data_IF_561252416785
#
_entry.id   IF_561252416785
#
_cell.length_a   1.000
_cell.length_b   1.000
_cell.length_c   1.000
_cell.angle_alpha   90.00
_cell.angle_beta   90.00
_cell.angle_gamma   90.00
#
_symmetry.space_group_name_H-M   'P 1'
#
loop_
_entity.id
_entity.type
_entity.pdbx_description
1 polymer ?
2 non-polymer ?
3 non-polymer ?
4 water ?
#
# COMPACT_ATOMS: atom_id res chain seq x y z
N UNK A 1 11.01 -14.82 -4.25
CA UNK A 1 9.61 -15.22 -3.95
C UNK A 1 8.69 -14.01 -4.12
N UNK A 2 9.27 -12.81 -4.09
CA UNK A 2 8.49 -11.54 -4.21
C UNK A 2 8.52 -11.07 -5.67
N UNK A 3 9.14 -11.75 -6.57
CA UNK A 3 9.63 -11.15 -7.83
C UNK A 3 8.50 -10.70 -8.76
N UNK A 4 7.33 -11.33 -8.78
CA UNK A 4 6.30 -10.83 -9.70
C UNK A 4 5.70 -9.50 -9.23
N UNK A 5 5.92 -9.10 -7.97
CA UNK A 5 5.47 -7.79 -7.47
C UNK A 5 6.38 -6.65 -7.90
N UNK A 6 7.59 -6.95 -8.33
CA UNK A 6 8.58 -5.90 -8.56
C UNK A 6 8.23 -5.10 -9.79
N UNK A 7 8.51 -3.82 -9.75
CA UNK A 7 8.35 -2.93 -10.90
C UNK A 7 7.58 -1.70 -10.53
N UNK A 8 7.13 -1.01 -11.60
CA UNK A 8 6.43 0.25 -11.49
C UNK A 8 4.95 0.01 -11.85
N UNK A 9 4.08 0.50 -11.00
CA UNK A 9 2.63 0.22 -11.05
C UNK A 9 1.86 1.53 -10.96
N UNK A 10 0.78 1.65 -11.71
CA UNK A 10 -0.02 2.87 -11.75
C UNK A 10 -1.45 2.57 -11.31
N UNK A 11 -2.04 3.44 -10.50
CA UNK A 11 -3.40 3.21 -10.02
C UNK A 11 -4.39 3.36 -11.20
N UNK A 12 -5.21 2.28 -11.38
CA UNK A 12 -6.26 2.19 -12.44
C UNK A 12 -7.68 1.91 -11.91
N UNK A 13 -7.88 1.66 -10.62
CA UNK A 13 -9.24 1.51 -10.06
C UNK A 13 -9.17 1.75 -8.55
N UNK A 14 -10.17 2.41 -7.92
CA UNK A 14 -10.19 2.54 -6.45
C UNK A 14 -11.62 2.42 -5.95
N UNK A 15 -11.80 1.56 -4.95
CA UNK A 15 -13.10 1.33 -4.31
C UNK A 15 -12.95 1.52 -2.79
N UNK A 16 -13.78 2.41 -2.24
CA UNK A 16 -13.89 2.60 -0.80
C UNK A 16 -12.64 3.22 -0.15
N UNK A 17 -11.82 3.92 -0.91
CA UNK A 17 -10.67 4.57 -0.28
C UNK A 17 -11.12 5.67 0.69
N UNK A 18 -12.19 6.39 0.37
CA UNK A 18 -12.66 7.40 1.31
C UNK A 18 -13.05 6.74 2.63
N UNK A 19 -13.74 5.61 2.57
CA UNK A 19 -14.13 4.91 3.81
C UNK A 19 -12.89 4.58 4.63
N UNK A 20 -11.87 4.06 3.97
CA UNK A 20 -10.63 3.67 4.66
C UNK A 20 -9.97 4.89 5.31
N UNK A 21 -9.80 5.96 4.53
CA UNK A 21 -9.19 7.18 5.06
C UNK A 21 -9.99 7.74 6.22
N UNK A 22 -11.31 7.74 6.08
CA UNK A 22 -12.14 8.30 7.14
C UNK A 22 -11.98 7.46 8.42
N UNK A 23 -11.91 6.15 8.29
CA UNK A 23 -11.73 5.26 9.43
C UNK A 23 -10.44 5.60 10.19
N UNK A 24 -9.39 5.96 9.44
CA UNK A 24 -8.11 6.35 10.01
C UNK A 24 -8.12 7.80 10.56
N UNK A 25 -9.20 8.54 10.40
CA UNK A 25 -9.28 9.92 10.91
C UNK A 25 -8.67 10.96 9.99
N UNK A 26 -8.49 10.63 8.72
CA UNK A 26 -7.97 11.62 7.76
C UNK A 26 -9.04 12.70 7.53
N UNK A 27 -8.62 13.96 7.55
CA UNK A 27 -9.54 15.09 7.37
C UNK A 27 -10.13 15.18 5.99
N UNK A 28 -11.26 15.90 5.90
CA UNK A 28 -12.02 15.91 4.65
C UNK A 28 -11.23 16.49 3.49
N UNK A 29 -10.39 17.51 3.71
CA UNK A 29 -9.69 18.15 2.59
C UNK A 29 -8.67 17.21 2.02
N UNK A 30 -7.96 16.49 2.89
CA UNK A 30 -6.99 15.48 2.44
C UNK A 30 -7.72 14.36 1.71
N UNK A 31 -8.82 13.86 2.26
CA UNK A 31 -9.57 12.79 1.56
C UNK A 31 -10.00 13.26 0.17
N UNK A 32 -10.44 14.50 0.10
CA UNK A 32 -10.92 15.07 -1.15
C UNK A 32 -9.79 15.02 -2.20
N UNK A 33 -8.59 15.55 -1.93
CA UNK A 33 -7.46 15.52 -2.90
C UNK A 33 -7.09 14.06 -3.18
N UNK A 34 -6.98 13.24 -2.14
CA UNK A 34 -6.59 11.85 -2.31
C UNK A 34 -7.52 11.10 -3.24
N UNK A 35 -8.82 11.42 -3.22
CA UNK A 35 -9.81 10.73 -4.05
C UNK A 35 -9.60 10.97 -5.54
N UNK A 36 -8.82 12.01 -5.89
CA UNK A 36 -8.55 12.37 -7.28
C UNK A 36 -7.10 12.13 -7.66
N UNK A 37 -6.34 11.53 -6.78
CA UNK A 37 -4.92 11.30 -7.00
C UNK A 37 -4.71 9.85 -7.51
N UNK A 38 -3.79 9.68 -8.47
CA UNK A 38 -3.47 8.35 -9.01
C UNK A 38 -1.99 8.09 -8.78
N UNK A 39 -1.64 7.46 -7.65
CA UNK A 39 -0.23 7.24 -7.38
C UNK A 39 0.42 6.23 -8.32
N UNK A 40 1.74 6.33 -8.33
CA UNK A 40 2.64 5.32 -8.90
C UNK A 40 3.35 4.63 -7.73
N UNK A 41 3.31 3.30 -7.73
CA UNK A 41 4.02 2.53 -6.73
C UNK A 41 5.18 1.81 -7.41
N UNK A 42 6.36 1.93 -6.82
CA UNK A 42 7.58 1.31 -7.36
C UNK A 42 8.09 0.35 -6.30
N UNK A 43 8.22 -0.92 -6.66
CA UNK A 43 8.69 -1.95 -5.72
C UNK A 43 10.00 -2.49 -6.30
N UNK A 44 11.08 -2.37 -5.54
CA UNK A 44 12.42 -2.81 -5.96
C UNK A 44 13.01 -3.71 -4.88
N UNK A 45 13.89 -4.64 -5.27
CA UNK A 45 14.65 -5.38 -4.27
C UNK A 45 16.12 -5.29 -4.57
N UNK A 46 16.85 -5.40 -3.48
CA UNK A 46 18.32 -5.52 -3.52
C UNK A 46 18.66 -6.55 -2.46
N UNK A 47 18.91 -7.77 -2.89
CA UNK A 47 19.06 -8.85 -1.93
C UNK A 47 17.79 -9.01 -1.13
N UNK A 48 17.95 -9.07 0.19
CA UNK A 48 16.86 -9.28 1.15
C UNK A 48 16.09 -7.98 1.41
N UNK A 49 16.48 -6.85 0.84
CA UNK A 49 15.84 -5.59 1.20
C UNK A 49 14.92 -5.14 0.07
N UNK A 50 13.64 -4.92 0.42
CA UNK A 50 12.66 -4.34 -0.50
C UNK A 50 12.55 -2.85 -0.21
N UNK A 51 12.36 -2.07 -1.27
CA UNK A 51 12.04 -0.66 -1.15
C UNK A 51 10.75 -0.41 -1.94
N UNK A 52 9.79 0.22 -1.26
CA UNK A 52 8.46 0.48 -1.83
C UNK A 52 8.25 1.98 -1.79
N UNK A 53 8.23 2.57 -2.99
CA UNK A 53 8.00 4.00 -3.17
C UNK A 53 6.56 4.21 -3.61
N UNK A 54 5.92 5.25 -3.08
CA UNK A 54 4.59 5.65 -3.58
C UNK A 54 4.68 7.13 -3.90
N UNK A 55 4.50 7.43 -5.18
CA UNK A 55 4.67 8.81 -5.70
C UNK A 55 3.36 9.37 -6.21
N UNK A 56 3.13 10.64 -5.96
CA UNK A 56 1.94 11.28 -6.52
C UNK A 56 2.14 12.78 -6.56
N UNK A 57 1.13 13.45 -7.12
CA UNK A 57 1.06 14.90 -7.11
C UNK A 57 0.73 15.48 -5.73
N UNK A 58 0.35 14.68 -4.78
CA UNK A 58 -0.09 15.14 -3.46
C UNK A 58 0.92 14.82 -2.39
N UNK A 59 1.12 13.55 -2.11
CA UNK A 59 2.07 13.05 -1.11
C UNK A 59 2.96 12.00 -1.75
N UNK A 60 4.19 11.90 -1.24
CA UNK A 60 5.13 10.82 -1.57
C UNK A 60 5.57 10.09 -0.29
N UNK A 61 5.78 8.77 -0.40
CA UNK A 61 6.36 7.99 0.68
C UNK A 61 7.40 7.02 0.12
N UNK A 62 8.28 6.57 1.02
CA UNK A 62 9.21 5.50 0.70
C UNK A 62 9.50 4.73 1.98
N UNK A 63 9.46 3.40 1.87
CA UNK A 63 9.87 2.51 2.96
C UNK A 63 10.86 1.49 2.42
N UNK A 64 11.79 1.07 3.29
CA UNK A 64 12.64 -0.07 3.02
C UNK A 64 12.53 -1.06 4.18
N UNK A 65 12.54 -2.33 3.85
CA UNK A 65 12.33 -3.36 4.86
C UNK A 65 12.88 -4.69 4.37
N UNK A 66 13.17 -5.52 5.36
CA UNK A 66 13.43 -6.94 5.12
C UNK A 66 12.12 -7.73 5.39
N UNK A 67 11.64 -8.72 4.55
CA UNK A 67 10.47 -9.50 4.85
C UNK A 67 10.67 -10.12 6.21
N UNK A 68 9.61 -10.08 7.00
CA UNK A 68 9.59 -10.75 8.27
C UNK A 68 10.35 -10.08 9.39
N UNK A 69 10.80 -8.84 9.19
CA UNK A 69 11.53 -8.11 10.22
C UNK A 69 10.79 -6.78 10.46
N UNK A 70 10.41 -6.53 11.70
CA UNK A 70 9.67 -5.31 12.04
C UNK A 70 10.51 -4.06 11.72
N UNK A 71 9.82 -3.01 11.33
CA UNK A 71 10.45 -1.73 11.05
C UNK A 71 9.52 -0.61 11.50
N UNK A 72 10.11 0.53 11.88
CA UNK A 72 9.36 1.74 12.13
C UNK A 72 8.94 2.38 10.81
N UNK A 73 7.73 2.94 10.79
CA UNK A 73 7.21 3.60 9.57
C UNK A 73 6.41 4.83 10.02
N UNK A 74 6.50 5.87 9.19
CA UNK A 74 5.64 7.04 9.35
C UNK A 74 4.82 7.15 8.06
N UNK A 75 3.51 6.94 8.19
CA UNK A 75 2.66 6.77 7.04
C UNK A 75 2.35 8.10 6.34
N UNK A 76 1.69 8.02 5.19
CA UNK A 76 1.36 9.21 4.41
C UNK A 76 0.47 10.18 5.19
N UNK A 77 -0.36 9.65 6.08
CA UNK A 77 -1.22 10.42 6.98
C UNK A 77 -0.58 10.66 8.34
N UNK A 78 0.73 10.46 8.46
CA UNK A 78 1.52 10.87 9.62
C UNK A 78 1.29 10.02 10.86
N UNK A 79 0.83 8.77 10.70
CA UNK A 79 0.85 7.83 11.82
C UNK A 79 2.25 7.23 11.97
N UNK A 80 2.70 7.16 13.23
CA UNK A 80 3.98 6.49 13.56
C UNK A 80 3.62 5.07 14.01
N UNK A 81 4.00 4.10 13.20
CA UNK A 81 3.53 2.73 13.36
C UNK A 81 4.72 1.77 13.41
N UNK A 82 4.43 0.57 13.93
CA UNK A 82 5.34 -0.56 13.91
C UNK A 82 4.84 -1.47 12.79
N UNK A 83 5.68 -1.80 11.83
CA UNK A 83 5.26 -2.49 10.62
C UNK A 83 6.02 -3.78 10.42
N UNK A 84 5.36 -4.70 9.71
CA UNK A 84 6.06 -5.91 9.24
C UNK A 84 5.38 -6.30 7.92
N UNK A 85 6.20 -6.76 7.00
CA UNK A 85 5.72 -7.23 5.69
C UNK A 85 6.18 -8.68 5.53
N UNK A 86 5.29 -9.56 5.10
CA UNK A 86 5.61 -10.98 4.88
C UNK A 86 4.81 -11.49 3.69
N UNK A 87 5.35 -12.50 3.03
CA UNK A 87 4.53 -13.30 2.09
C UNK A 87 3.64 -14.30 2.82
N UNK A 88 2.42 -14.34 2.36
CA UNK A 88 1.42 -15.24 2.98
C UNK A 88 0.48 -15.66 1.87
N UNK A 89 0.50 -16.92 1.50
CA UNK A 89 -0.37 -17.37 0.42
C UNK A 89 -0.04 -16.70 -0.89
N UNK A 90 1.22 -16.33 -1.08
CA UNK A 90 1.64 -15.62 -2.30
C UNK A 90 1.30 -14.13 -2.31
N UNK A 91 0.70 -13.62 -1.25
CA UNK A 91 0.32 -12.22 -1.12
C UNK A 91 1.36 -11.52 -0.27
N UNK A 92 1.61 -10.28 -0.61
CA UNK A 92 2.53 -9.47 0.18
C UNK A 92 1.67 -8.79 1.24
N UNK A 93 1.78 -9.14 2.57
CA UNK A 93 0.93 -8.68 3.65
C UNK A 93 1.72 -7.70 4.50
N UNK A 94 1.26 -6.46 4.56
CA UNK A 94 1.89 -5.40 5.36
C UNK A 94 0.92 -5.10 6.51
N UNK A 95 1.40 -5.33 7.75
CA UNK A 95 0.63 -5.07 8.96
C UNK A 95 1.25 -3.88 9.68
N UNK A 96 0.43 -2.88 10.01
CA UNK A 96 0.84 -1.71 10.78
C UNK A 96 0.12 -1.72 12.12
N UNK A 97 0.87 -1.42 13.19
CA UNK A 97 0.35 -1.40 14.55
C UNK A 97 0.68 -0.05 15.21
N UNK A 98 -0.28 0.56 15.87
CA UNK A 98 -0.02 1.80 16.63
C UNK A 98 -1.15 2.02 17.61
N UNK A 99 -0.85 2.41 18.81
CA UNK A 99 -1.90 2.76 19.80
C UNK A 99 -2.86 1.58 20.01
N UNK A 100 -2.42 0.33 19.83
CA UNK A 100 -3.31 -0.83 19.92
C UNK A 100 -4.17 -1.09 18.69
N UNK A 101 -4.17 -0.16 17.74
CA UNK A 101 -4.86 -0.28 16.45
C UNK A 101 -4.01 -1.07 15.49
N UNK A 102 -4.66 -1.72 14.50
CA UNK A 102 -3.99 -2.42 13.37
C UNK A 102 -4.66 -2.04 12.03
N UNK A 103 -3.85 -1.96 10.98
CA UNK A 103 -4.40 -1.97 9.63
C UNK A 103 -3.52 -2.86 8.79
N UNK A 104 -4.15 -3.51 7.81
CA UNK A 104 -3.43 -4.35 6.86
C UNK A 104 -3.53 -3.79 5.45
N UNK A 105 -2.43 -3.93 4.73
CA UNK A 105 -2.29 -3.55 3.33
C UNK A 105 -1.84 -4.82 2.64
N UNK A 106 -2.73 -5.46 1.89
CA UNK A 106 -2.47 -6.78 1.31
C UNK A 106 -2.38 -6.61 -0.20
N UNK A 107 -1.30 -7.07 -0.80
CA UNK A 107 -1.11 -6.99 -2.25
C UNK A 107 -1.11 -8.40 -2.83
N UNK A 108 -1.84 -8.56 -3.94
CA UNK A 108 -1.88 -9.82 -4.65
C UNK A 108 -1.94 -9.55 -6.13
N UNK A 109 -1.50 -10.52 -6.89
CA UNK A 109 -1.52 -10.42 -8.35
C UNK A 109 -2.69 -11.24 -8.87
N UNK A 110 -3.54 -10.62 -9.67
CA UNK A 110 -4.70 -11.26 -10.32
C UNK A 110 -4.64 -10.85 -11.78
N UNK A 111 -4.48 -11.84 -12.66
CA UNK A 111 -4.45 -11.58 -14.11
C UNK A 111 -3.47 -10.46 -14.43
N UNK A 112 -2.31 -10.46 -13.77
CA UNK A 112 -1.23 -9.50 -14.04
C UNK A 112 -1.46 -8.12 -13.43
N UNK A 113 -2.58 -7.89 -12.76
CA UNK A 113 -2.84 -6.63 -12.07
C UNK A 113 -2.50 -6.81 -10.60
N UNK A 114 -2.10 -5.73 -9.97
CA UNK A 114 -1.79 -5.79 -8.55
C UNK A 114 -2.95 -5.17 -7.81
N UNK A 115 -3.54 -5.99 -6.95
CA UNK A 115 -4.72 -5.61 -6.17
C UNK A 115 -4.25 -5.40 -4.74
N UNK A 116 -4.48 -4.17 -4.27
CA UNK A 116 -4.14 -3.73 -2.92
C UNK A 116 -5.44 -3.64 -2.13
N UNK A 117 -5.54 -4.42 -1.05
CA UNK A 117 -6.69 -4.39 -0.18
C UNK A 117 -6.26 -3.77 1.16
N UNK A 118 -6.94 -2.70 1.56
CA UNK A 118 -6.64 -1.89 2.75
C UNK A 118 -7.79 -2.07 3.75
N UNK A 119 -7.48 -2.61 4.94
CA UNK A 119 -8.54 -2.86 5.93
C UNK A 119 -8.18 -2.12 7.21
N UNK A 120 -9.13 -1.35 7.74
CA UNK A 120 -8.99 -0.74 9.08
C UNK A 120 -10.41 -0.68 9.64
N UNK A 121 -10.56 -1.09 10.89
CA UNK A 121 -11.92 -1.13 11.45
C UNK A 121 -12.75 -2.07 10.59
N UNK A 122 -13.91 -1.60 10.17
CA UNK A 122 -14.74 -2.37 9.26
C UNK A 122 -14.50 -1.99 7.80
N UNK A 123 -13.74 -0.93 7.54
CA UNK A 123 -13.57 -0.40 6.18
C UNK A 123 -12.62 -1.30 5.39
N UNK A 124 -13.05 -1.61 4.17
CA UNK A 124 -12.27 -2.45 3.27
C UNK A 124 -12.22 -1.72 1.92
N UNK A 125 -11.02 -1.33 1.53
CA UNK A 125 -10.76 -0.62 0.28
C UNK A 125 -9.98 -1.52 -0.66
N UNK A 126 -10.35 -1.52 -1.94
CA UNK A 126 -9.66 -2.30 -2.95
C UNK A 126 -9.18 -1.37 -4.05
N UNK A 127 -7.86 -1.30 -4.25
CA UNK A 127 -7.25 -0.49 -5.29
C UNK A 127 -6.46 -1.35 -6.24
N UNK A 128 -6.63 -1.04 -7.51
CA UNK A 128 -6.03 -1.86 -8.55
C UNK A 128 -4.97 -1.04 -9.26
N UNK A 129 -3.79 -1.64 -9.42
CA UNK A 129 -2.65 -1.04 -10.09
C UNK A 129 -2.31 -1.88 -11.31
N UNK A 130 -1.86 -1.19 -12.36
CA UNK A 130 -1.46 -1.81 -13.63
C UNK A 130 0.04 -1.58 -13.84
N UNK A 131 0.68 -2.55 -14.38
CA UNK A 131 2.16 -2.50 -14.51
C UNK A 131 2.58 -1.57 -15.65
N UNK A 132 3.49 -0.62 -15.37
CA UNK A 132 4.20 0.19 -16.37
C UNK A 132 5.42 -0.58 -16.92
N UNK A 133 5.62 -0.45 -18.23
CA UNK A 133 6.71 -1.09 -18.98
C UNK A 133 8.02 -0.44 -18.60
#
# INVERSE_FOLDING_TARGET
>A
MVDAFLGTWKLVDSKNFDDYMKSLGVGFATRQVASMTKPTTIIEKNGDILTLKTHSTFKNTEISFKLGVEFDETTADDRKVKSIVTLDGGKLVHLQKWDGQETTLVRELIDGKLILTLTHGTAVCTRTYEKEA
#
